data_IF_308547750297
#
_entry.id   IF_308547750297
#
_cell.length_a   1.000
_cell.length_b   1.000
_cell.length_c   1.000
_cell.angle_alpha   90.00
_cell.angle_beta   90.00
_cell.angle_gamma   90.00
#
_symmetry.space_group_name_H-M   'P 1'
#
loop_
_entity.id
_entity.type
_entity.pdbx_description
1 polymer ?
#
# COMPACT_ATOMS: atom_id res chain seq x y z
N UNK A 1 -7.26 -29.08 -7.21
CA UNK A 1 -5.94 -28.85 -7.45
C UNK A 1 -6.49 -27.22 -8.00
N UNK A 2 -5.26 -26.35 -7.39
CA UNK A 2 -5.38 -25.01 -7.93
C UNK A 2 -5.10 -24.65 -9.17
N UNK A 3 -5.91 -23.89 -10.12
CA UNK A 3 -5.14 -23.50 -11.67
C UNK A 3 -3.67 -23.72 -11.98
N UNK A 4 -3.10 -23.54 -10.64
CA UNK A 4 -1.08 -23.06 -10.81
C UNK A 4 -0.81 -24.01 -9.56
N UNK A 5 -1.04 -25.26 -10.01
CA UNK A 5 -0.70 -26.47 -9.69
C UNK A 5 -0.21 -26.44 -7.84
N UNK A 6 -0.33 -25.51 -7.30
CA UNK A 6 -0.39 -25.28 -5.66
C UNK A 6 -1.18 -25.84 -4.57
N UNK A 7 -1.00 -26.81 -4.14
CA UNK A 7 -1.79 -26.70 -2.62
C UNK A 7 -2.91 -25.82 -2.07
N UNK A 8 -3.79 -26.11 -1.37
CA UNK A 8 -4.62 -25.41 -0.76
C UNK A 8 -3.65 -24.12 0.05
N UNK A 9 -2.64 -24.81 1.11
CA UNK A 9 -2.16 -24.32 2.35
C UNK A 9 -0.92 -23.76 1.42
N UNK A 10 -0.43 -23.86 0.11
CA UNK A 10 0.47 -23.15 -0.35
C UNK A 10 0.63 -21.77 -1.03
N UNK A 11 1.63 -21.27 0.04
CA UNK A 11 1.72 -19.54 -0.55
C UNK A 11 2.01 -19.45 -1.89
N UNK A 12 1.87 -18.02 -2.08
CA UNK A 12 2.38 -17.47 -3.99
C UNK A 12 3.83 -17.21 -3.63
N UNK A 13 4.38 -17.65 -4.23
CA UNK A 13 6.05 -17.20 -4.57
C UNK A 13 5.97 -15.70 -4.29
N UNK A 14 6.85 -15.39 -2.75
CA UNK A 14 6.90 -13.79 -2.72
C UNK A 14 8.57 -13.55 -2.93
N UNK A 15 8.40 -11.98 -3.27
CA UNK A 15 10.03 -11.53 -3.34
C UNK A 15 9.78 -10.25 -3.13
N UNK A 16 11.00 -9.38 -2.30
CA UNK A 16 10.69 -8.39 -1.42
C UNK A 16 11.96 -7.83 -2.45
N UNK A 17 11.90 -6.76 -2.92
CA UNK A 17 13.10 -5.98 -3.55
C UNK A 17 13.34 -4.52 -2.38
N UNK A 18 14.35 -4.42 -1.55
CA UNK A 18 14.15 -3.00 -0.83
C UNK A 18 15.31 -2.11 -1.65
N UNK A 19 15.04 -0.41 -1.74
CA UNK A 19 15.99 0.59 -2.13
C UNK A 19 15.64 0.50 -3.51
N UNK A 20 14.41 0.14 -3.85
CA UNK A 20 14.25 0.57 -5.28
C UNK A 20 13.77 1.89 -6.01
N UNK A 21 14.05 2.78 -5.07
CA UNK A 21 13.76 4.59 -5.65
C UNK A 21 14.58 4.73 -4.77
N UNK A 22 15.20 5.53 -5.48
CA UNK A 22 16.63 6.64 -4.56
C UNK A 22 16.05 7.59 -4.27
N UNK A 23 14.81 8.39 -3.89
CA UNK A 23 14.38 9.22 -3.49
C UNK A 23 13.64 9.14 -2.52
N UNK A 24 12.90 8.31 -2.09
CA UNK A 24 12.34 7.67 -0.53
C UNK A 24 13.20 7.10 0.12
N UNK A 25 13.13 7.84 1.34
CA UNK A 25 13.56 7.49 2.89
C UNK A 25 13.33 5.97 3.14
N UNK A 26 12.52 5.55 2.83
CA UNK A 26 12.07 3.88 2.72
C UNK A 26 11.67 3.29 1.36
N UNK A 27 11.52 2.61 0.77
CA UNK A 27 11.07 1.46 -0.76
C UNK A 27 11.42 0.29 -0.72
N UNK A 28 10.36 -0.14 -1.28
CA UNK A 28 10.07 -1.65 -1.24
C UNK A 28 8.97 -2.10 -2.29
N UNK A 29 9.98 -3.14 -3.76
CA UNK A 29 9.25 -3.25 -4.63
C UNK A 29 8.79 -5.24 -4.13
N UNK A 30 7.43 -5.34 -3.83
CA UNK A 30 6.88 -6.36 -3.27
C UNK A 30 6.18 -7.15 -4.74
N UNK A 31 6.50 -8.37 -4.85
CA UNK A 31 6.55 -9.49 -5.90
C UNK A 31 5.71 -10.87 -5.04
N UNK A 32 4.21 -10.78 -5.20
CA UNK A 32 3.37 -11.94 -4.74
C UNK A 32 3.09 -12.64 -5.80
N UNK A 33 3.51 -13.90 -6.63
CA UNK A 33 3.40 -14.62 -7.76
C UNK A 33 3.70 -13.53 -9.05
N UNK A 34 2.03 -12.89 -9.83
CA UNK A 34 2.31 -12.32 -10.92
C UNK A 34 1.06 -10.70 -10.00
N UNK A 35 1.41 -10.92 -9.12
CA UNK A 35 0.71 -8.89 -8.65
C UNK A 35 2.28 -8.23 -8.14
N UNK A 36 2.40 -7.78 -8.47
CA UNK A 36 3.38 -6.42 -8.00
C UNK A 36 3.35 -5.14 -7.53
N UNK A 37 3.68 -4.90 -6.51
CA UNK A 37 3.50 -3.76 -5.87
C UNK A 37 4.60 -2.57 -5.45
N UNK A 38 4.64 -1.21 -5.35
CA UNK A 38 5.46 -0.80 -5.45
C UNK A 38 5.06 0.02 -4.13
N UNK A 39 5.98 0.15 -2.96
CA UNK A 39 5.76 0.70 -1.59
C UNK A 39 6.72 1.48 -1.95
N UNK A 40 6.72 2.96 -1.38
CA UNK A 40 7.49 4.35 -1.41
C UNK A 40 6.90 4.92 0.17
N UNK A 41 7.76 5.22 1.25
CA UNK A 41 7.58 5.61 2.71
C UNK A 41 8.25 7.29 2.45
N UNK A 42 7.46 8.31 2.82
CA UNK A 42 7.81 9.75 2.68
C UNK A 42 7.71 10.05 3.74
N UNK A 43 8.94 10.54 4.54
CA UNK A 43 8.88 11.25 6.29
C UNK A 43 8.55 12.89 5.69
N UNK A 44 7.80 13.78 6.03
CA UNK A 44 7.41 14.46 6.58
C UNK A 44 7.82 15.55 7.45
N UNK A 45 8.60 15.89 7.96
CA UNK A 45 8.79 17.57 9.27
C UNK A 45 7.24 18.35 9.73
N UNK A 46 6.53 17.43 9.37
CA UNK A 46 5.10 18.40 9.69
C UNK A 46 4.52 17.08 10.26
N UNK A 47 3.19 17.72 10.89
CA UNK A 47 1.85 17.06 11.66
C UNK A 47 0.55 17.40 10.98
N UNK A 48 -0.39 16.49 11.08
CA UNK A 48 -1.32 17.22 10.73
C UNK A 48 -2.23 18.19 11.51
N UNK A 49 -2.60 19.85 11.45
CA UNK A 49 -3.25 20.71 12.53
C UNK A 49 -3.51 20.05 13.95
N UNK A 50 -4.59 18.83 13.83
CA UNK A 50 -4.59 18.23 15.05
C UNK A 50 -4.55 17.54 15.42
N UNK A 51 -3.13 17.95 15.71
CA UNK A 51 -1.76 16.70 16.16
C UNK A 51 -0.41 18.01 16.56
N UNK A 52 -0.93 18.88 15.72
CA UNK A 52 0.73 19.95 15.81
C UNK A 52 0.79 20.84 17.76
N UNK A 53 2.10 20.79 18.32
CA UNK A 53 1.70 20.85 19.42
C UNK A 53 1.90 19.59 20.68
N UNK A 54 1.53 18.52 19.84
CA UNK A 54 1.25 17.62 20.87
C UNK A 54 2.40 16.14 21.07
N UNK A 55 3.33 16.66 20.51
CA UNK A 55 5.00 16.16 20.17
C UNK A 55 4.69 14.39 20.09
N UNK A 56 3.62 14.19 18.98
CA UNK A 56 2.54 13.02 18.51
C UNK A 56 3.02 12.73 16.94
N UNK A 57 3.51 12.02 16.26
CA UNK A 57 3.75 11.77 14.94
C UNK A 57 2.46 11.20 14.46
N UNK A 58 2.25 11.00 13.09
CA UNK A 58 1.40 10.67 12.32
C UNK A 58 1.92 9.40 10.97
N UNK A 59 1.31 8.82 10.71
CA UNK A 59 1.16 7.78 9.66
C UNK A 59 -0.54 7.46 8.83
N UNK A 60 -0.20 8.02 7.65
CA UNK A 60 -0.90 8.04 6.65
C UNK A 60 -0.66 6.97 5.31
N UNK A 61 -1.31 7.05 4.56
CA UNK A 61 -1.54 5.69 3.31
C UNK A 61 -2.15 6.41 2.26
N UNK A 62 -1.34 6.58 1.13
CA UNK A 62 -2.60 6.40 -0.09
C UNK A 62 -1.90 5.20 -1.12
N UNK A 63 -3.30 4.93 -2.09
CA UNK A 63 -3.27 3.45 -2.19
C UNK A 63 -3.59 3.81 -3.62
N UNK A 64 -3.15 3.62 -4.76
CA UNK A 64 -3.05 3.75 -6.15
C UNK A 64 -2.31 2.66 -7.19
N UNK A 65 -3.97 2.21 -8.13
CA UNK A 65 -3.51 1.38 -9.38
C UNK A 65 -3.80 1.63 -10.37
N UNK A 66 -2.36 1.51 -11.40
CA UNK A 66 -2.13 1.93 -12.52
C UNK A 66 -2.84 1.85 -13.63
N UNK A 67 -3.61 2.00 -14.34
CA UNK A 67 -4.85 2.33 -15.34
C UNK A 67 -4.79 0.75 -16.33
N UNK A 68 -3.04 0.30 -16.15
CA UNK A 68 -3.24 -1.37 -17.02
C UNK A 68 -2.53 -2.14 -15.95
N UNK A 69 -2.46 -2.13 -14.95
CA UNK A 69 -2.32 -3.21 -13.41
C UNK A 69 -3.47 -4.21 -14.03
N UNK A 70 -4.98 -4.52 -14.31
CA UNK A 70 -5.29 -5.31 -14.18
C UNK A 70 -5.48 -5.60 -16.04
N UNK A 71 -6.14 -6.83 -16.36
CA UNK A 71 -6.78 -7.56 -17.88
C UNK A 71 -7.13 -6.65 -18.25
N UNK A 72 -8.26 -5.36 -17.83
CA UNK A 72 -8.75 -4.54 -18.66
C UNK A 72 -8.48 -3.46 -17.83
N UNK A 73 -7.95 -2.17 -18.88
CA UNK A 73 -7.87 -0.79 -18.97
C UNK A 73 -8.70 -0.66 -17.67
N UNK A 74 -8.63 0.12 -16.62
CA UNK A 74 -8.87 0.97 -15.59
C UNK A 74 -9.23 1.97 -15.94
N UNK A 75 -9.96 3.08 -16.05
CA UNK A 75 -9.78 4.93 -15.73
C UNK A 75 -9.67 5.40 -14.74
N UNK A 76 -8.09 6.12 -14.79
CA UNK A 76 -7.10 7.02 -13.98
C UNK A 76 -8.24 7.73 -12.58
N UNK A 77 -8.20 7.23 -11.94
CA UNK A 77 -8.69 8.17 -10.75
C UNK A 77 -9.13 9.35 -10.57
N UNK A 78 -7.84 10.31 -10.88
CA UNK A 78 -7.35 11.44 -11.35
C UNK A 78 -8.31 12.07 -12.33
N UNK A 79 -8.30 11.11 -13.63
CA UNK A 79 -9.31 11.73 -14.48
C UNK A 79 -10.88 11.76 -14.18
N UNK A 80 -11.31 10.87 -13.28
CA UNK A 80 -12.60 10.92 -12.80
C UNK A 80 -12.82 12.04 -11.68
N UNK A 81 -12.11 13.18 -10.91
CA UNK A 81 -11.77 13.54 -9.74
C UNK A 81 -12.03 13.57 -8.88
N UNK A 82 -12.19 12.00 -8.90
CA UNK A 82 -12.80 11.27 -7.45
C UNK A 82 -11.93 10.12 -7.03
N UNK A 83 -11.94 9.61 -6.32
CA UNK A 83 -11.34 8.38 -5.92
C UNK A 83 -12.52 7.42 -5.63
N UNK A 84 -12.43 6.59 -5.60
CA UNK A 84 -13.42 5.15 -5.90
C UNK A 84 -13.47 4.69 -4.53
N UNK A 85 -14.41 4.46 -3.72
CA UNK A 85 -14.82 3.41 -2.28
C UNK A 85 -13.86 2.93 -1.62
N UNK A 86 -13.44 2.26 -2.41
CA UNK A 86 -12.26 0.84 -2.71
C UNK A 86 -11.11 0.91 -2.11
N UNK A 87 -10.65 2.38 -3.10
CA UNK A 87 -9.21 3.01 -2.63
C UNK A 87 -9.42 3.80 -1.06
N UNK A 88 -10.20 4.81 -0.88
CA UNK A 88 -10.54 5.45 0.02
C UNK A 88 -10.52 4.07 1.56
N UNK A 89 -10.82 2.69 1.18
CA UNK A 89 -10.97 1.89 1.98
C UNK A 89 -9.91 1.28 2.67
N UNK A 90 -9.01 0.70 1.43
CA UNK A 90 -7.49 0.56 1.30
C UNK A 90 -7.00 1.69 1.97
N UNK A 91 -6.80 2.61 1.47
CA UNK A 91 -5.87 4.25 2.15
C UNK A 91 -6.25 3.72 3.84
N UNK A 92 -7.33 3.77 4.12
CA UNK A 92 -7.61 3.92 5.76
C UNK A 92 -7.08 2.70 6.11
N UNK A 93 -7.44 1.19 5.80
CA UNK A 93 -6.88 0.17 6.07
C UNK A 93 -5.59 -0.16 6.50
N UNK A 94 -4.38 0.48 5.18
CA UNK A 94 -3.35 0.54 5.66
C UNK A 94 -2.19 1.44 6.40
N UNK A 95 -3.29 2.41 6.97
CA UNK A 95 -2.98 3.71 7.65
C UNK A 95 -3.43 3.32 9.35
N UNK A 96 -4.43 2.45 9.27
CA UNK A 96 -4.88 1.60 10.32
C UNK A 96 -3.87 0.60 10.78
N UNK A 97 -3.38 -0.04 10.06
CA UNK A 97 -2.67 -0.81 10.44
C UNK A 97 -1.45 -0.62 10.78
N UNK A 98 -0.95 0.04 10.36
CA UNK A 98 0.50 0.74 10.18
C UNK A 98 0.45 1.38 11.36
N UNK A 99 -0.44 2.22 12.34
CA UNK A 99 -0.82 3.14 13.38
C UNK A 99 -0.79 1.99 14.59
N UNK A 100 -0.87 1.00 14.04
CA UNK A 100 -1.29 -0.04 15.10
C UNK A 100 0.29 -0.64 15.73
N UNK A 101 1.33 -0.50 14.86
CA UNK A 101 2.43 -1.12 15.08
C UNK A 101 3.58 -0.31 15.44
N UNK A 102 3.49 1.09 15.17
CA UNK A 102 4.51 2.23 14.92
C UNK A 102 4.02 3.24 16.92
N UNK A 103 5.19 3.37 17.25
CA UNK A 103 5.25 4.41 18.32
C UNK A 103 5.42 5.54 17.67
N UNK A 104 4.26 6.19 18.09
CA UNK A 104 3.91 7.76 17.28
C UNK A 104 4.54 8.94 18.35
N UNK A 105 4.35 8.13 19.55
CA UNK A 105 5.25 9.25 20.69
C UNK A 105 6.54 9.22 19.73
N UNK A 106 7.62 8.44 19.86
CA UNK A 106 9.12 8.19 19.42
C UNK A 106 9.06 8.48 18.83
N UNK A 107 7.56 8.61 16.95
CA UNK A 107 8.05 9.19 16.09
C UNK A 107 8.48 11.03 15.74
N UNK A 108 8.36 11.93 16.56
CA UNK A 108 8.05 13.13 16.98
C UNK A 108 7.17 13.46 16.48
N UNK A 109 7.24 14.78 15.67
CA UNK A 109 6.33 15.32 15.26
C UNK A 109 6.97 15.40 13.75
N UNK A 110 6.62 14.46 13.19
CA UNK A 110 7.02 13.93 11.85
C UNK A 110 5.94 12.60 11.15
N UNK A 111 5.50 13.23 9.86
CA UNK A 111 4.16 12.40 9.24
C UNK A 111 5.34 11.33 8.35
N UNK A 112 4.79 10.33 8.30
CA UNK A 112 4.64 8.97 7.39
C UNK A 112 4.11 9.01 6.69
N UNK A 113 4.15 9.13 4.80
CA UNK A 113 3.47 8.65 4.14
C UNK A 113 3.54 7.87 2.93
N UNK A 114 3.02 6.91 3.37
CA UNK A 114 3.24 5.30 2.68
C UNK A 114 2.09 5.73 1.20
N UNK A 115 2.81 5.28 0.09
CA UNK A 115 2.50 5.28 -1.04
C UNK A 115 2.75 3.68 -1.59
N UNK A 116 1.23 3.19 -1.73
CA UNK A 116 1.38 1.88 -2.49
C UNK A 116 0.77 1.75 -3.74
N UNK A 117 1.36 1.81 -4.80
CA UNK A 117 0.98 1.97 -6.28
C UNK A 117 1.48 0.25 -6.81
N UNK A 118 -0.34 -0.46 -7.03
CA UNK A 118 -0.01 -1.59 -8.25
C UNK A 118 0.26 -1.29 -9.39
N UNK A 119 1.17 -2.13 -9.47
CA UNK A 119 2.05 -2.14 -11.10
C UNK A 119 1.07 -3.03 -11.85
N UNK A 120 0.98 -4.38 -11.31
CA UNK A 120 0.37 -5.21 -11.79
C UNK A 120 -0.32 -6.36 -10.57
N UNK A 121 -1.62 -6.82 -10.91
CA UNK A 121 -2.68 -7.21 -10.38
C UNK A 121 -3.16 -8.34 -11.13
N UNK A 122 -2.44 -9.56 -10.72
CA UNK A 122 -3.20 -10.77 -10.67
C UNK A 122 -3.99 -11.40 -9.58
N UNK A 123 -5.18 -10.77 -9.45
CA UNK A 123 -6.53 -11.12 -8.80
C UNK A 123 -7.85 -11.19 -9.74
N UNK A 124 -8.22 -12.24 -9.64
CA UNK A 124 -9.53 -12.69 -10.10
C UNK A 124 -10.36 -11.69 -9.63
N UNK A 125 -10.88 -11.24 -10.91
CA UNK A 125 -12.47 -10.00 -10.47
C UNK A 125 -12.61 -9.92 -8.97
N UNK A 126 -12.21 -8.87 -8.05
CA UNK A 126 -12.77 -8.59 -6.73
C UNK A 126 -12.50 -8.77 -5.93
N UNK A 127 -11.43 -9.89 -5.53
CA UNK A 127 -11.19 -10.40 -4.47
C UNK A 127 -9.84 -10.52 -3.28
N UNK A 128 -9.20 -9.77 -4.39
CA UNK A 128 -7.73 -9.85 -4.05
C UNK A 128 -6.94 -8.82 -3.91
N UNK A 129 -7.12 -7.61 -3.83
CA UNK A 129 -6.57 -6.36 -3.49
C UNK A 129 -5.89 -6.17 -1.81
N UNK A 130 -7.00 -7.10 -0.78
CA UNK A 130 -6.23 -7.27 0.64
C UNK A 130 -5.70 -8.50 0.86
N UNK A 131 -5.45 -8.97 0.13
CA UNK A 131 -4.68 -10.57 0.22
C UNK A 131 -3.16 -9.87 0.63
N UNK A 132 -2.42 -9.00 -0.29
CA UNK A 132 -1.40 -8.39 -0.01
C UNK A 132 -1.06 -8.14 0.84
N UNK A 133 -2.26 -7.63 1.86
CA UNK A 133 -2.03 -6.34 3.22
C UNK A 133 -2.59 -6.81 4.66
N UNK A 134 -3.15 -8.12 3.95
CA UNK A 134 -4.08 -9.60 5.13
C UNK A 134 -2.74 -10.46 5.35
N UNK A 135 -1.55 -10.47 6.09
CA UNK A 135 -0.83 -11.36 6.44
C UNK A 135 -1.57 -12.12 7.28
N UNK A 136 -2.65 -12.91 7.10
CA UNK A 136 -3.53 -13.68 8.15
C UNK A 136 -3.68 -15.04 7.04
#
# INVERSE_FOLDING_TARGET
>A
MRSNGRSSNQLRPMNLTVDVNKYAEGSVYIEMGDTKVLCTATVEEKVPPFLKGQGKGWVTAEYSMLPRATHSRNQREAARGKLTGRTMEIQRLIGRALRSVVNLHALGERTITLDCDVIQADGARGRLQLRVLSWR
#
